data_IF_153213156290
#
_entry.id   IF_153213156290
#
_cell.length_a   1.000
_cell.length_b   1.000
_cell.length_c   1.000
_cell.angle_alpha   90.00
_cell.angle_beta   90.00
_cell.angle_gamma   90.00
#
_symmetry.space_group_name_H-M   'P 1'
#
loop_
_entity.id
_entity.type
_entity.pdbx_description
1 polymer ?
#
# COMPACT_ATOMS: atom_id res chain seq x y z
N UNK A 1 -1.33 -34.36 -0.25
CA UNK A 1 -0.19 -34.36 -0.99
C UNK A 1 0.00 -34.88 -2.14
N UNK A 2 0.12 -34.02 -3.02
CA UNK A 2 0.41 -34.11 -4.69
C UNK A 2 1.09 -34.17 -4.96
N UNK A 3 1.92 -34.90 -6.04
CA UNK A 3 2.66 -35.10 -6.60
C UNK A 3 2.87 -33.93 -7.71
N UNK A 4 4.30 -33.12 -8.01
CA UNK A 4 4.58 -32.17 -9.19
C UNK A 4 5.16 -32.76 -10.21
N UNK A 5 4.61 -33.00 -11.68
CA UNK A 5 4.83 -33.63 -12.75
C UNK A 5 5.08 -32.53 -13.46
N UNK A 6 6.24 -31.73 -14.49
CA UNK A 6 6.51 -30.84 -15.32
C UNK A 6 5.47 -31.45 -16.62
N UNK A 7 4.36 -30.96 -16.87
CA UNK A 7 3.56 -31.08 -17.93
C UNK A 7 3.83 -29.64 -18.77
N UNK A 8 4.36 -29.06 -20.32
CA UNK A 8 3.98 -28.17 -20.42
C UNK A 8 2.11 -28.12 -21.52
N UNK A 9 1.62 -27.37 -20.79
CA UNK A 9 -0.13 -27.13 -21.52
C UNK A 9 0.37 -26.19 -22.26
N UNK A 10 0.26 -26.40 -23.24
CA UNK A 10 -0.02 -25.29 -25.09
C UNK A 10 -1.89 -25.24 -24.67
N UNK A 11 -2.13 -23.95 -24.31
CA UNK A 11 -3.91 -23.33 -24.09
C UNK A 11 -4.05 -22.95 -25.29
N UNK A 12 -4.83 -23.11 -26.20
CA UNK A 12 -4.99 -21.95 -27.51
C UNK A 12 -5.12 -20.82 -27.71
N UNK A 13 -4.37 -19.76 -28.18
CA UNK A 13 -3.85 -18.31 -28.37
C UNK A 13 -5.16 -17.33 -28.77
N UNK A 14 -6.54 -17.61 -28.68
CA UNK A 14 -7.15 -17.10 -29.21
C UNK A 14 -8.91 -16.71 -28.24
N UNK A 15 -8.01 -16.08 -26.68
CA UNK A 15 -8.83 -15.00 -26.22
C UNK A 15 -8.60 -13.83 -25.83
N UNK A 16 -9.54 -12.93 -25.81
CA UNK A 16 -9.26 -11.80 -26.04
C UNK A 16 -9.22 -10.67 -24.39
N UNK A 17 -7.99 -11.24 -23.50
CA UNK A 17 -7.91 -11.10 -22.07
C UNK A 17 -6.63 -11.69 -21.83
N UNK A 18 -5.60 -10.78 -21.21
CA UNK A 18 -4.56 -11.11 -20.34
C UNK A 18 -5.18 -11.92 -19.18
N UNK A 19 -4.90 -13.43 -19.36
CA UNK A 19 -5.06 -14.41 -18.38
C UNK A 19 -4.40 -13.59 -16.92
N UNK A 20 -5.34 -13.70 -15.71
CA UNK A 20 -4.51 -13.14 -14.36
C UNK A 20 -3.89 -14.96 -14.65
N UNK A 21 -2.68 -14.36 -13.78
CA UNK A 21 -1.80 -15.40 -13.59
C UNK A 21 -2.44 -17.00 -12.42
N UNK A 22 -1.99 -17.63 -12.39
CA UNK A 22 -2.49 -18.58 -11.20
C UNK A 22 -2.11 -17.87 -9.83
N UNK A 23 -3.25 -17.81 -9.02
CA UNK A 23 -3.31 -17.70 -7.79
C UNK A 23 -1.96 -17.99 -6.64
N UNK A 24 -1.19 -17.97 -6.59
CA UNK A 24 -0.45 -18.26 -5.16
C UNK A 24 -1.38 -18.55 -4.17
N UNK A 25 -1.79 -19.49 -3.42
CA UNK A 25 -2.17 -20.30 -2.20
C UNK A 25 -2.00 -18.90 -0.88
N UNK A 26 -1.07 -18.87 -0.61
CA UNK A 26 -0.11 -18.13 0.55
C UNK A 26 -0.24 -16.63 0.88
N UNK A 27 -1.84 -15.81 0.75
CA UNK A 27 -2.37 -14.93 1.27
C UNK A 27 -2.78 -14.55 2.25
N UNK A 28 -1.93 -13.14 2.66
CA UNK A 28 -2.89 -12.76 3.80
C UNK A 28 -4.05 -11.61 3.10
N UNK A 29 -4.78 -11.72 3.95
CA UNK A 29 -6.27 -10.85 3.93
C UNK A 29 -6.07 -9.42 4.98
N UNK A 30 -6.22 -8.17 4.22
CA UNK A 30 -6.11 -6.62 4.88
C UNK A 30 -7.93 -6.19 5.05
N UNK A 31 -8.42 -6.34 6.31
CA UNK A 31 -9.68 -5.85 5.85
C UNK A 31 -9.84 -4.35 6.53
N UNK A 32 -10.87 -3.27 4.93
CA UNK A 32 -11.09 -2.33 5.20
C UNK A 32 -12.18 -2.13 6.30
N UNK A 33 -12.50 -1.30 7.14
CA UNK A 33 -13.53 -0.52 7.37
C UNK A 33 -13.81 0.88 7.12
N UNK A 34 -14.43 1.21 5.99
CA UNK A 34 -14.82 2.55 5.61
C UNK A 34 -15.98 2.98 5.36
N UNK A 35 -16.14 4.42 5.77
CA UNK A 35 -17.47 5.81 5.78
C UNK A 35 -17.63 6.87 4.94
N UNK A 36 -18.33 6.95 4.45
CA UNK A 36 -18.34 8.20 3.42
C UNK A 36 -19.90 8.49 3.52
N UNK A 37 -19.48 10.22 3.31
CA UNK A 37 -20.73 11.23 3.50
C UNK A 37 -21.42 11.46 2.57
N UNK A 38 -22.63 11.65 2.54
CA UNK A 38 -23.30 12.63 1.42
C UNK A 38 -22.61 13.75 0.76
N UNK A 39 -22.61 14.48 1.75
CA UNK A 39 -21.13 16.02 1.71
C UNK A 39 -20.24 15.74 0.84
N UNK A 40 -20.22 14.75 0.31
CA UNK A 40 -18.93 14.17 -0.71
C UNK A 40 -17.16 13.91 0.05
N UNK A 41 -17.48 13.18 0.90
CA UNK A 41 -16.43 13.14 1.54
C UNK A 41 -16.12 11.84 2.28
N UNK A 42 -15.04 11.51 2.44
CA UNK A 42 -14.65 10.27 3.10
C UNK A 42 -14.41 10.12 4.72
N UNK A 43 -14.43 9.22 5.68
CA UNK A 43 -13.59 9.17 6.98
C UNK A 43 -12.69 8.46 6.87
N UNK A 44 -11.26 8.40 7.58
CA UNK A 44 -9.97 7.76 7.17
C UNK A 44 -10.08 6.41 7.44
N UNK A 45 -9.67 5.77 6.40
CA UNK A 45 -9.46 4.58 6.46
C UNK A 45 -9.25 3.83 7.70
N UNK A 46 -9.74 3.13 8.01
CA UNK A 46 -9.73 1.77 9.25
C UNK A 46 -8.78 0.79 9.02
N UNK A 47 -8.21 0.28 8.79
CA UNK A 47 -7.56 -0.78 8.24
C UNK A 47 -7.29 -2.15 9.35
N UNK A 48 -7.11 -3.08 9.35
CA UNK A 48 -7.27 -4.23 10.56
C UNK A 48 -6.36 -4.81 9.55
N UNK A 49 -5.12 -5.52 10.16
CA UNK A 49 -4.09 -6.39 9.76
C UNK A 49 -4.33 -7.90 10.77
N UNK A 50 -3.81 -8.83 9.88
CA UNK A 50 -3.70 -10.28 10.56
C UNK A 50 -2.46 -9.92 11.30
N UNK A 51 -2.83 -10.59 12.62
CA UNK A 51 -1.49 -10.98 13.33
C UNK A 51 -1.72 -9.89 15.12
N UNK A 52 -0.82 -10.21 15.61
CA UNK A 52 -0.91 -9.42 17.57
C UNK A 52 0.12 -8.40 17.79
N UNK A 53 1.03 -7.77 16.86
CA UNK A 53 1.81 -6.48 17.20
C UNK A 53 1.45 -5.36 15.90
N UNK A 54 2.07 -4.22 16.44
CA UNK A 54 1.80 -3.14 15.68
C UNK A 54 3.62 -3.02 15.25
N UNK A 55 4.23 -3.25 14.25
CA UNK A 55 5.64 -3.32 13.58
C UNK A 55 5.85 -1.71 13.04
N UNK A 56 6.82 -1.39 13.64
CA UNK A 56 7.29 0.14 13.72
C UNK A 56 7.29 0.11 12.13
N UNK A 57 8.11 -0.49 11.36
CA UNK A 57 7.95 -0.17 9.85
C UNK A 57 6.91 0.12 8.86
N UNK A 58 5.50 -0.13 9.85
CA UNK A 58 4.47 0.20 9.34
C UNK A 58 4.16 1.50 9.16
N UNK A 59 4.52 2.28 9.96
CA UNK A 59 4.29 3.71 10.67
C UNK A 59 5.51 4.45 10.35
N UNK A 60 6.37 4.34 9.36
CA UNK A 60 7.70 4.74 8.53
C UNK A 60 6.60 4.68 7.14
N UNK A 61 5.89 4.20 6.64
CA UNK A 61 5.41 4.36 5.12
C UNK A 61 4.50 5.88 5.30
N UNK A 62 4.53 6.32 3.91
CA UNK A 62 4.01 7.56 3.51
C UNK A 62 2.09 7.20 3.82
N UNK A 63 1.73 7.41 4.59
CA UNK A 63 0.25 7.27 4.87
C UNK A 63 -0.25 8.21 5.56
N UNK A 64 -1.35 8.99 5.36
CA UNK A 64 -1.91 10.08 6.36
C UNK A 64 -2.46 9.75 8.05
N UNK A 65 -1.33 10.35 8.53
CA UNK A 65 -1.16 10.35 10.34
C UNK A 65 -2.70 10.27 11.05
N UNK A 66 -4.07 10.33 10.22
CA UNK A 66 -5.24 9.94 10.58
C UNK A 66 -6.02 8.93 9.97
N UNK A 67 -5.00 8.06 9.41
CA UNK A 67 -5.11 6.59 9.13
C UNK A 67 -5.26 5.78 9.98
N UNK A 68 -6.39 4.74 10.44
CA UNK A 68 -6.20 4.21 11.54
C UNK A 68 -5.86 2.30 11.41
N UNK A 69 -4.92 1.78 11.85
CA UNK A 69 -4.39 0.56 11.84
C UNK A 69 -4.71 -0.14 13.37
N UNK A 70 -5.44 -1.28 13.12
CA UNK A 70 -5.97 -2.45 14.10
C UNK A 70 -4.78 -3.68 13.95
N UNK A 71 -4.91 -4.55 14.67
CA UNK A 71 -4.42 -6.11 14.33
C UNK A 71 -5.58 -6.89 14.93
N UNK A 72 -5.65 -7.71 14.55
CA UNK A 72 -6.17 -9.15 14.94
C UNK A 72 -5.79 -10.38 14.07
N UNK A 73 -6.08 -11.29 15.37
CA UNK A 73 -5.11 -12.39 15.20
C UNK A 73 -6.05 -13.39 13.79
N UNK A 74 -6.94 -13.24 13.15
CA UNK A 74 -6.53 -13.50 11.81
C UNK A 74 -7.89 -12.39 10.96
N UNK A 75 -7.32 -11.01 10.48
CA UNK A 75 -7.45 -9.99 10.38
C UNK A 75 -8.81 -9.37 10.09
N UNK A 76 -10.02 -10.01 10.75
CA UNK A 76 -11.14 -9.54 10.50
C UNK A 76 -11.72 -8.85 11.74
N UNK A 77 -12.77 -8.36 11.37
CA UNK A 77 -13.74 -7.35 12.84
C UNK A 77 -14.18 -8.44 13.61
N UNK A 78 -13.93 -7.83 14.98
CA UNK A 78 -15.07 -8.39 15.75
C UNK A 78 -15.95 -6.72 16.64
N UNK A 79 -16.45 -7.39 17.91
CA UNK A 79 -17.47 -6.76 18.37
C UNK A 79 -16.57 -5.26 18.54
N UNK A 80 -15.05 -5.88 19.40
CA UNK A 80 -14.30 -4.61 20.16
C UNK A 80 -13.83 -3.81 18.98
N UNK A 81 -13.13 -4.33 17.59
CA UNK A 81 -12.78 -3.43 16.61
C UNK A 81 -13.93 -2.85 15.93
N UNK A 82 -15.38 -3.33 15.97
CA UNK A 82 -16.43 -2.53 15.71
C UNK A 82 -16.70 -0.83 16.67
N UNK A 83 -16.22 -1.14 18.20
CA UNK A 83 -16.48 -0.50 18.91
C UNK A 83 -15.41 0.93 18.52
N UNK A 84 -14.20 0.15 18.75
CA UNK A 84 -13.04 1.44 18.30
C UNK A 84 -13.05 2.01 16.81
N UNK A 85 -13.76 1.27 16.03
CA UNK A 85 -13.81 2.05 14.41
C UNK A 85 -14.95 3.05 15.21
N UNK A 86 -15.87 2.82 16.02
CA UNK A 86 -17.03 3.49 15.71
C UNK A 86 -16.31 4.76 16.81
N UNK A 87 -15.54 5.18 17.64
CA UNK A 87 -14.70 5.69 18.07
C UNK A 87 -14.44 6.76 17.32
N UNK A 88 -13.45 6.22 16.44
CA UNK A 88 -12.77 6.66 15.12
C UNK A 88 -13.97 7.59 14.37
N UNK A 89 -14.93 6.88 14.15
CA UNK A 89 -15.65 7.33 12.87
C UNK A 89 -15.92 9.02 13.78
N UNK A 90 -16.53 8.45 14.92
CA UNK A 90 -17.15 10.26 15.94
C UNK A 90 -16.17 10.85 15.81
N UNK A 91 -15.17 10.77 16.31
CA UNK A 91 -13.97 11.92 16.12
C UNK A 91 -13.99 12.58 14.74
N UNK A 92 -13.56 11.66 13.56
CA UNK A 92 -13.75 12.21 12.61
C UNK A 92 -14.95 13.25 12.01
N UNK A 93 -16.06 12.85 12.78
CA UNK A 93 -17.48 13.18 11.87
C UNK A 93 -18.08 14.32 12.85
N UNK A 94 -18.12 14.07 14.09
CA UNK A 94 -18.78 14.99 15.03
C UNK A 94 -18.66 16.70 14.82
N UNK A 95 -17.43 16.75 14.68
CA UNK A 95 -16.95 18.44 14.29
C UNK A 95 -17.90 18.61 12.79
N UNK A 96 -17.87 17.85 11.76
CA UNK A 96 -18.74 18.00 10.41
C UNK A 96 -20.19 17.69 10.86
N UNK A 97 -21.23 17.53 11.86
CA UNK A 97 -22.52 17.23 12.16
C UNK A 97 -23.17 18.68 11.85
N UNK A 98 -24.09 18.26 10.73
CA UNK A 98 -25.23 19.32 10.24
C UNK A 98 -26.46 19.17 11.12
N UNK A 99 -26.83 19.64 12.66
CA UNK A 99 -28.56 19.73 12.85
C UNK A 99 -27.96 18.89 14.32
N UNK A 100 -28.87 18.44 14.64
CA UNK A 100 -28.68 17.60 16.46
C UNK A 100 -28.53 16.68 15.96
N UNK A 101 -28.52 15.65 14.93
CA UNK A 101 -27.69 13.74 14.99
C UNK A 101 -27.40 13.53 13.66
N UNK A 102 -26.10 12.65 13.27
CA UNK A 102 -25.85 11.46 12.25
C UNK A 102 -26.63 10.45 12.36
N UNK A 103 -27.16 9.99 10.90
CA UNK A 103 -27.64 9.31 10.39
C UNK A 103 -26.30 8.18 10.27
N UNK A 104 -26.18 6.61 10.70
CA UNK A 104 -24.94 6.23 10.20
C UNK A 104 -26.12 4.33 9.29
N UNK A 105 -25.69 4.39 7.81
CA UNK A 105 -26.20 3.13 7.18
C UNK A 105 -25.63 2.25 6.76
N UNK A 106 -25.68 1.19 7.98
CA UNK A 106 -25.13 0.02 7.94
C UNK A 106 -25.35 -1.46 7.49
N UNK A 107 -24.69 -1.94 7.15
CA UNK A 107 -25.32 -3.48 6.89
C UNK A 107 -25.81 -4.29 7.87
N UNK A 108 -26.09 -5.52 7.73
CA UNK A 108 -26.64 -6.25 9.17
C UNK A 108 -25.24 -7.50 9.29
N UNK A 109 -24.11 -6.52 9.89
CA UNK A 109 -22.91 -7.52 10.01
C UNK A 109 -22.58 -7.35 11.86
N UNK A 110 -22.80 -8.39 12.34
CA UNK A 110 -22.76 -8.95 14.08
C UNK A 110 -21.92 -7.85 14.37
N UNK A 111 -21.06 -7.33 14.23
CA UNK A 111 -20.01 -6.33 14.64
C UNK A 111 -20.72 -5.13 15.21
N UNK A 112 -21.64 -4.76 14.37
CA UNK A 112 -22.23 -3.64 14.87
C UNK A 112 -23.44 -3.19 15.99
N UNK A 113 -23.91 -5.08 16.19
CA UNK A 113 -24.92 -5.45 17.19
C UNK A 113 -24.48 -6.01 18.49
N UNK A 114 -23.36 -5.30 18.82
CA UNK A 114 -23.46 -5.29 20.38
C UNK A 114 -23.98 -4.20 21.26
N UNK A 115 -24.11 -4.23 22.69
CA UNK A 115 -25.22 -3.30 23.49
C UNK A 115 -23.90 -2.32 23.60
N UNK A 116 -22.87 -1.99 23.80
CA UNK A 116 -21.20 -1.02 23.52
C UNK A 116 -21.62 -0.23 22.30
N UNK A 117 -21.63 -1.07 21.72
CA UNK A 117 -21.98 -0.07 19.66
C UNK A 117 -23.15 0.71 19.62
N UNK A 118 -24.03 -0.17 20.57
CA UNK A 118 -25.64 1.20 20.34
C UNK A 118 -25.67 1.94 21.29
N UNK A 119 -25.19 1.69 22.68
CA UNK A 119 -24.94 3.05 24.18
C UNK A 119 -24.22 4.11 23.34
N UNK A 120 -23.08 3.79 22.70
CA UNK A 120 -22.01 4.89 22.38
C UNK A 120 -22.54 5.46 20.93
N UNK A 121 -23.46 4.95 20.22
CA UNK A 121 -24.06 5.18 19.49
C UNK A 121 -25.17 6.46 19.69
N UNK A 122 -25.81 5.88 20.66
CA UNK A 122 -26.73 6.92 21.61
C UNK A 122 -26.29 7.97 22.48
N UNK A 123 -25.03 7.70 22.86
CA UNK A 123 -24.36 8.89 23.36
C UNK A 123 -23.83 10.25 22.93
N UNK A 124 -23.56 9.45 21.52
CA UNK A 124 -22.72 10.50 20.36
C UNK A 124 -23.86 10.95 19.92
N UNK A 125 -25.45 10.83 19.51
CA UNK A 125 -26.34 11.19 19.14
C UNK A 125 -26.26 10.72 17.46
N UNK A 126 -25.81 9.61 17.09
CA UNK A 126 -25.40 8.95 15.82
C UNK A 126 -26.94 7.89 15.92
N UNK A 127 -27.70 8.01 15.23
CA UNK A 127 -28.83 6.88 14.59
C UNK A 127 -28.54 5.88 13.76
N UNK A 128 -28.73 4.59 13.93
CA UNK A 128 -28.09 3.52 12.82
C UNK A 128 -29.72 3.03 12.26
N UNK A 129 -28.78 2.82 11.09
CA UNK A 129 -30.51 2.38 9.73
C UNK A 129 -29.70 1.21 9.50
N UNK A 130 -30.07 -0.28 10.07
CA UNK A 130 -29.69 -0.98 9.15
C UNK A 130 -30.18 -1.36 7.53
N UNK A 131 -29.69 -1.47 6.82
CA UNK A 131 -30.16 -2.06 5.48
C UNK A 131 -31.17 -3.41 5.24
N UNK A 132 -31.79 -3.54 4.54
CA UNK A 132 -32.18 -4.83 4.57
C UNK A 132 -31.21 -6.00 4.37
N UNK A 133 -31.51 -7.50 4.48
CA UNK A 133 -30.33 -8.48 4.04
C UNK A 133 -30.70 -8.42 2.48
N UNK A 134 -28.95 -8.86 2.34
CA UNK A 134 -28.52 -8.74 0.43
C UNK A 134 -28.97 -7.72 -0.38
N UNK A 135 -29.22 -6.62 0.07
CA UNK A 135 -29.17 -5.13 -0.56
C UNK A 135 -28.12 -4.52 -0.72
N UNK A 136 -27.09 -4.98 -0.05
CA UNK A 136 -25.93 -4.07 -0.15
C UNK A 136 -25.65 -3.66 -1.73
N UNK A 137 -25.56 -4.22 -2.46
CA UNK A 137 -25.29 -4.19 -4.09
C UNK A 137 -26.40 -2.89 -4.82
N UNK A 138 -27.12 -2.91 -4.09
CA UNK A 138 -28.57 -1.55 -4.36
C UNK A 138 -28.43 -0.36 -3.32
N UNK A 139 -28.01 -0.54 -2.21
CA UNK A 139 -28.62 0.32 -0.88
C UNK A 139 -27.07 1.09 -0.30
N UNK A 140 -26.26 0.53 -0.46
CA UNK A 140 -25.35 0.81 -0.11
C UNK A 140 -23.78 1.67 -0.84
N UNK A 141 -24.04 2.52 -0.27
CA UNK A 141 -22.90 3.69 -1.81
C UNK A 141 -21.95 3.33 -1.88
N UNK A 142 -21.11 2.76 -0.58
CA UNK A 142 -19.85 2.48 -0.77
C UNK A 142 -19.58 1.08 -1.55
N UNK A 143 -20.67 -0.06 -2.09
CA UNK A 143 -20.57 -0.89 -2.89
C UNK A 143 -21.16 -0.16 -4.47
N UNK A 144 -21.86 0.32 -4.45
CA UNK A 144 -22.32 0.87 -5.45
C UNK A 144 -21.45 2.15 -6.65
N UNK A 145 -20.66 2.70 -5.72
CA UNK A 145 -19.83 3.35 -6.51
C UNK A 145 -17.75 3.78 -6.15
N UNK A 146 -18.36 3.22 -5.03
CA UNK A 146 -16.25 3.24 -4.44
C UNK A 146 -15.39 1.91 -4.47
N UNK A 147 -16.35 0.89 -4.06
CA UNK A 147 -15.40 -0.40 -3.72
C UNK A 147 -14.98 -0.56 -5.05
N UNK A 148 -15.86 -1.11 -6.73
CA UNK A 148 -15.41 -0.96 -7.89
C UNK A 148 -13.90 -0.82 -7.96
N UNK A 149 -14.17 0.95 -7.75
CA UNK A 149 -12.84 2.04 -8.40
C UNK A 149 -11.87 1.23 -7.68
N UNK A 150 -12.16 1.04 -6.36
CA UNK A 150 -10.93 0.94 -5.45
C UNK A 150 -10.58 -0.30 -5.87
N UNK A 151 -11.47 -1.60 -6.30
CA UNK A 151 -10.72 -3.03 -6.40
C UNK A 151 -9.76 -2.23 -7.70
N UNK A 152 -10.35 -1.46 -9.03
CA UNK A 152 -9.66 -1.56 -10.00
C UNK A 152 -7.94 -1.08 -9.97
N UNK A 153 -8.26 0.01 -9.08
CA UNK A 153 -6.82 1.35 -8.49
C UNK A 153 -6.23 0.27 -8.62
N UNK A 154 -6.33 -0.31 -7.02
CA UNK A 154 -5.75 -1.40 -6.40
C UNK A 154 -4.72 -2.31 -7.20
N UNK A 155 -6.27 -3.30 -7.69
CA UNK A 155 -5.63 -4.42 -9.37
C UNK A 155 -4.19 -3.26 -10.00
N UNK A 156 -4.46 -2.34 -10.27
CA UNK A 156 -3.48 -1.93 -11.17
C UNK A 156 -2.30 -1.30 -9.99
N UNK A 157 -2.21 -1.10 -9.18
CA UNK A 157 -0.98 -0.87 -8.42
C UNK A 157 -0.51 -2.29 -8.33
N UNK A 158 -1.21 -3.10 -8.08
CA UNK A 158 -0.67 -4.74 -7.68
C UNK A 158 -0.03 -5.14 -9.24
N UNK A 159 -0.19 -4.61 -10.47
CA UNK A 159 0.14 -4.91 -11.72
C UNK A 159 1.41 -3.81 -11.76
N UNK A 160 1.09 -3.02 -11.37
CA UNK A 160 2.85 -2.20 -11.57
C UNK A 160 3.99 -2.52 -10.93
N UNK A 161 3.85 -3.14 -9.05
CA UNK A 161 4.61 -3.94 -8.35
C UNK A 161 5.25 -4.82 -9.05
N UNK A 162 4.11 -5.66 -9.62
CA UNK A 162 4.61 -7.17 -10.45
C UNK A 162 5.51 -6.97 -11.54
N UNK A 163 5.35 -5.44 -12.33
CA UNK A 163 6.23 -5.37 -13.73
C UNK A 163 7.55 -5.28 -12.69
N UNK A 164 7.40 -4.61 -11.69
CA UNK A 164 8.78 -3.66 -11.67
C UNK A 164 9.10 -5.14 -10.13
N UNK A 165 9.21 -6.74 -10.71
CA UNK A 165 9.34 -7.50 -10.09
C UNK A 165 9.44 -7.93 -8.16
N UNK A 166 8.29 -6.92 -7.96
CA UNK A 166 7.97 -7.03 -6.27
C UNK A 166 6.65 -7.97 -6.62
N UNK A 167 6.94 -9.44 -6.38
CA UNK A 167 6.07 -10.41 -6.87
C UNK A 167 5.36 -10.81 -5.37
N UNK A 168 5.85 -10.30 -4.16
CA UNK A 168 5.56 -10.59 -2.91
C UNK A 168 5.08 -9.10 -2.16
N UNK A 169 3.80 -9.29 -1.84
CA UNK A 169 3.35 -8.08 -1.22
C UNK A 169 3.11 -8.23 0.17
N UNK A 170 3.89 -7.67 0.71
CA UNK A 170 3.81 -7.34 2.53
C UNK A 170 2.77 -6.36 2.64
N UNK A 171 2.58 -6.31 3.84
CA UNK A 171 1.66 -4.82 4.53
C UNK A 171 2.54 -3.37 4.06
N UNK A 172 4.21 -3.89 4.05
CA UNK A 172 4.48 -2.36 3.67
C UNK A 172 4.71 -2.16 2.07
N UNK A 173 4.36 -2.93 1.35
CA UNK A 173 4.11 -2.47 -0.12
C UNK A 173 2.24 -2.51 -0.40
N UNK A 174 1.84 -3.03 0.44
CA UNK A 174 0.30 -2.77 0.66
C UNK A 174 0.09 -1.38 0.87
N UNK A 175 0.63 -0.71 1.93
CA UNK A 175 0.09 0.51 2.56
C UNK A 175 -0.06 1.15 1.64
N UNK A 176 1.21 1.70 0.35
CA UNK A 176 1.12 2.87 -0.24
C UNK A 176 0.26 2.69 -1.67
N UNK A 177 0.52 1.65 -1.58
CA UNK A 177 -0.79 1.00 -3.03
C UNK A 177 -1.48 1.08 -2.84
N UNK A 178 -2.23 0.74 -1.60
CA UNK A 178 -3.55 0.78 -0.72
C UNK A 178 -4.04 2.47 -1.18
N UNK A 179 -3.22 3.35 -0.57
CA UNK A 179 -3.36 4.98 -0.33
C UNK A 179 -3.41 5.50 -1.98
N UNK A 180 -2.49 4.87 -2.51
CA UNK A 180 -2.53 5.06 -4.14
C UNK A 180 -4.05 4.63 -4.60
N UNK A 181 -4.97 3.86 -4.49
CA UNK A 181 -5.89 3.29 -4.84
C UNK A 181 -7.39 4.15 -3.82
N UNK A 182 -6.78 4.24 -2.87
CA UNK A 182 -7.61 4.74 -2.35
C UNK A 182 -8.22 6.11 -2.40
N UNK A 183 -7.02 6.93 -2.70
CA UNK A 183 -6.83 8.27 -3.15
C UNK A 183 -7.84 8.17 -4.77
N UNK A 184 -7.68 7.39 -5.28
CA UNK A 184 -8.27 7.46 -6.61
C UNK A 184 -9.65 7.48 -6.42
N UNK A 185 -10.04 6.04 -6.06
CA UNK A 185 -11.18 5.81 -5.80
C UNK A 185 -12.37 6.69 -5.00
N UNK A 186 -11.92 7.27 -3.27
CA UNK A 186 -12.73 8.01 -2.71
C UNK A 186 -12.81 9.60 -2.83
N UNK A 187 -12.32 9.75 -4.34
CA UNK A 187 -13.30 11.16 -4.82
C UNK A 187 -14.51 11.73 -4.52
N UNK A 188 -14.75 12.69 -4.18
CA UNK A 188 -16.21 13.68 -3.97
C UNK A 188 -16.74 13.37 -5.18
N UNK A 189 -16.46 13.02 -6.55
CA UNK A 189 -17.17 13.35 -7.90
C UNK A 189 -17.72 11.12 -7.51
N UNK A 190 -17.08 10.87 -6.76
CA UNK A 190 -17.83 8.69 -7.00
C UNK A 190 -18.28 8.91 -5.66
N UNK A 191 -17.92 9.70 -4.54
CA UNK A 191 -19.10 10.07 -3.28
C UNK A 191 -20.53 10.07 -3.39
N UNK A 192 -20.89 11.61 -4.37
CA UNK A 192 -22.15 11.83 -4.81
C UNK A 192 -22.40 11.00 -5.92
N UNK A 193 -21.94 10.32 -6.91
CA UNK A 193 -22.72 9.61 -7.50
C UNK A 193 -22.87 8.23 -6.42
N UNK A 194 -22.27 7.62 -6.00
CA UNK A 194 -22.60 6.47 -5.20
C UNK A 194 -23.86 6.59 -4.26
N UNK A 195 -23.86 7.42 -3.69
CA UNK A 195 -25.07 8.35 -2.60
C UNK A 195 -26.20 8.25 -3.59
N UNK A 196 -25.92 9.30 -4.95
CA UNK A 196 -26.88 8.82 -5.73
C UNK A 196 -27.63 7.55 -6.91
N UNK A 197 -26.41 6.52 -7.08
CA UNK A 197 -26.72 5.55 -7.69
C UNK A 197 -27.69 4.17 -6.85
N UNK A 198 -27.36 4.69 -5.16
CA UNK A 198 -27.84 3.86 -3.91
C UNK A 198 -29.40 4.59 -3.78
N UNK A 199 -29.64 5.74 -4.53
CA UNK A 199 -31.43 6.38 -4.26
C UNK A 199 -31.19 6.97 -3.10
N UNK A 200 -30.62 7.44 -2.48
CA UNK A 200 -30.41 8.14 -1.18
C UNK A 200 -30.51 9.50 -0.61
N UNK A 201 -29.57 9.89 -1.95
CA UNK A 201 -29.60 11.62 -2.04
C UNK A 201 -28.96 12.42 -3.16
N UNK A 202 -29.94 12.63 -4.14
CA UNK A 202 -31.64 12.98 -3.50
C UNK A 202 -32.06 11.61 -3.31
N UNK A 203 -33.23 11.62 -2.23
CA UNK A 203 -33.96 10.40 -2.06
C UNK A 203 -34.66 10.03 -3.44
N UNK A 204 -34.32 9.00 -3.63
CA UNK A 204 -35.58 8.05 -5.36
C UNK A 204 -35.19 6.68 -5.20
N UNK A 205 -36.12 6.58 -4.12
CA UNK A 205 -36.97 5.55 -4.28
C UNK A 205 -37.12 4.35 -5.49
N UNK A 206 -37.63 4.83 -6.33
CA UNK A 206 -37.99 4.45 -7.64
C UNK A 206 -36.88 4.51 -8.36
N UNK A 207 -35.56 4.54 -8.52
CA UNK A 207 -34.70 4.48 -9.24
C UNK A 207 -34.10 3.14 -8.82
N UNK A 208 -34.16 2.78 -7.13
CA UNK A 208 -33.83 1.71 -6.73
C UNK A 208 -34.92 0.32 -7.27
N UNK A 209 -35.95 0.22 -6.47
CA UNK A 209 -37.22 -0.43 -6.87
C UNK A 209 -37.24 -0.95 -8.49
N UNK A 210 -36.73 0.14 -9.38
CA UNK A 210 -36.49 -0.33 -10.72
C UNK A 210 -35.93 -1.55 -11.12
N UNK A 211 -34.61 -1.43 -10.56
CA UNK A 211 -33.27 -2.59 -10.94
C UNK A 211 -33.53 -4.16 -10.07
N UNK A 212 -35.30 -3.95 -9.29
CA UNK A 212 -35.50 -4.83 -8.64
C UNK A 212 -36.38 -6.12 -10.12
N UNK A 213 -36.58 -5.18 -10.92
CA UNK A 213 -37.67 -5.91 -11.77
C UNK A 213 -36.26 -6.59 -13.30
N UNK A 214 -35.83 -7.90 -13.34
CA UNK A 214 -34.68 -7.96 -13.92
C UNK A 214 -35.23 -8.58 -15.19
N UNK A 215 -35.29 -7.55 -16.29
CA UNK A 215 -35.08 -7.55 -17.45
C UNK A 215 -33.90 -8.36 -18.36
N UNK A 216 -34.04 -9.75 -18.07
CA UNK A 216 -32.48 -10.43 -18.59
C UNK A 216 -32.14 -10.00 -20.40
N UNK A 217 -31.67 -9.31 -20.43
CA UNK A 217 -30.96 -9.17 -22.13
C UNK A 217 -30.21 -9.57 -22.62
N UNK A 218 -30.15 -10.37 -23.38
CA UNK A 218 -28.97 -11.01 -24.14
C UNK A 218 -28.14 -10.27 -24.93
N UNK A 219 -26.76 -10.01 -24.53
CA UNK A 219 -25.76 -9.55 -25.68
C UNK A 219 -25.73 -9.11 -26.77
N UNK A 220 -25.95 -8.83 -28.17
CA UNK A 220 -25.48 -9.22 -29.38
C UNK A 220 -24.63 -9.56 -29.67
N UNK A 221 -23.97 -10.79 -30.38
CA UNK A 221 -22.78 -10.84 -30.69
C UNK A 221 -21.88 -9.48 -31.21
N UNK A 222 -20.55 -9.42 -31.01
CA UNK A 222 -19.80 -8.64 -31.95
C UNK A 222 -19.38 -9.02 -33.09
N UNK A 223 -19.61 -8.32 -34.35
CA UNK A 223 -19.40 -8.43 -35.60
C UNK A 223 -18.03 -8.99 -36.01
N UNK A 224 -17.42 -9.57 -36.91
CA UNK A 224 -16.49 -10.07 -37.06
C UNK A 224 -15.22 -8.90 -37.98
N UNK A 225 -14.37 -8.81 -37.68
CA UNK A 225 -13.40 -7.34 -38.11
C UNK A 225 -13.04 -8.54 -39.25
N UNK A 226 -12.98 -7.85 -40.42
CA UNK A 226 -12.06 -8.48 -41.76
C UNK A 226 -10.43 -8.04 -41.70
N UNK A 227 -9.97 -9.44 -42.25
CA UNK A 227 -8.66 -9.81 -42.27
C UNK A 227 -7.79 -8.29 -42.91
N UNK A 228 -7.15 -7.86 -42.48
CA UNK A 228 -6.30 -6.77 -42.58
C UNK A 228 -5.07 -7.40 -44.10
N UNK A 229 -4.60 -6.81 -44.99
CA UNK A 229 -3.61 -7.38 -45.90
C UNK A 229 -2.33 -7.04 -44.92
N UNK A 230 -1.07 -7.63 -45.37
CA UNK A 230 0.05 -8.23 -45.09
C UNK A 230 0.57 -6.49 -45.19
N UNK A 231 1.74 -5.83 -44.13
CA UNK A 231 2.03 -4.75 -44.50
C UNK A 231 3.77 -4.84 -44.71
N UNK A 232 4.44 -4.27 -45.34
CA UNK A 232 6.06 -4.59 -44.94
C UNK A 232 6.76 -4.75 -43.68
N UNK A 233 7.92 -5.10 -44.23
CA UNK A 233 8.93 -5.50 -42.73
C UNK A 233 9.74 -4.08 -42.70
N UNK A 234 9.60 -3.87 -41.32
CA UNK A 234 10.20 -2.72 -40.56
C UNK A 234 11.92 -3.43 -39.72
N UNK A 235 13.17 -2.59 -40.29
CA UNK A 235 14.03 -3.35 -39.43
C UNK A 235 13.91 -3.96 -38.13
N UNK A 236 13.67 -4.56 -37.77
CA UNK A 236 14.00 -5.39 -36.19
C UNK A 236 15.29 -4.36 -35.42
N UNK A 237 16.37 -4.80 -36.03
CA UNK A 237 17.54 -4.47 -35.19
C UNK A 237 18.83 -4.17 -36.48
N UNK A 238 19.97 -3.71 -35.08
CA UNK A 238 20.87 -2.81 -36.11
C UNK A 238 21.35 -3.36 -37.54
N UNK A 239 21.65 -4.43 -37.41
CA UNK A 239 22.27 -5.19 -38.82
C UNK A 239 21.29 -5.10 -39.71
N UNK A 240 19.88 -5.31 -39.90
CA UNK A 240 18.93 -5.22 -40.91
C UNK A 240 18.68 -3.79 -40.88
N UNK A 241 18.99 -2.98 -40.35
CA UNK A 241 19.04 -1.38 -40.54
C UNK A 241 20.30 -1.18 -40.97
N UNK A 242 21.70 -1.51 -41.15
CA UNK A 242 22.85 -1.24 -41.80
C UNK A 242 22.44 -2.30 -43.08
N UNK A 243 22.24 -3.22 -43.35
CA UNK A 243 21.58 -3.99 -44.24
C UNK A 243 20.48 -2.50 -45.43
N UNK A 244 19.73 -2.49 -44.85
CA UNK A 244 18.98 -1.72 -45.38
C UNK A 244 19.27 -0.20 -46.09
N UNK A 245 20.35 0.37 -45.36
CA UNK A 245 21.10 1.58 -45.55
C UNK A 245 21.88 0.89 -46.13
N UNK A 246 23.09 0.29 -46.52
CA UNK A 246 23.51 -0.23 -47.46
C UNK A 246 22.73 -0.24 -49.18
N UNK A 247 21.51 -0.61 -49.07
CA UNK A 247 20.66 -0.92 -50.04
C UNK A 247 20.31 -0.09 -50.88
N UNK A 248 20.20 1.29 -49.74
CA UNK A 248 19.34 2.27 -50.20
C UNK A 248 20.29 3.27 -51.13
N UNK A 249 21.83 2.97 -50.54
CA UNK A 249 22.85 3.15 -51.03
C UNK A 249 23.68 3.41 -52.34
N UNK A 250 23.55 1.96 -52.71
CA UNK A 250 23.86 0.94 -54.10
C UNK A 250 22.56 1.25 -54.78
N UNK A 251 21.49 1.58 -54.32
CA UNK A 251 20.02 2.15 -55.20
C UNK A 251 20.28 3.79 -55.80
N UNK A 252 20.62 4.37 -54.80
CA UNK A 252 20.99 5.73 -55.06
C UNK A 252 21.97 6.03 -56.03
N UNK A 253 23.26 5.16 -56.31
CA UNK A 253 24.70 4.96 -56.95
C UNK A 253 24.51 4.61 -58.63
N UNK A 254 23.41 3.87 -58.25
CA UNK A 254 23.09 3.03 -59.66
C UNK A 254 21.89 3.77 -60.33
N UNK A 255 21.46 5.05 -59.39
CA UNK A 255 20.61 5.68 -60.49
C UNK A 255 20.59 6.62 -61.59
N UNK A 256 19.81 6.01 -62.96
CA UNK A 256 20.40 6.84 -64.18
C UNK A 256 19.04 7.75 -64.21
N UNK A 257 18.35 7.63 -64.23
CA UNK A 257 16.79 8.31 -64.85
C UNK A 257 15.26 8.09 -64.67
N UNK A 258 15.28 6.93 -64.53
CA UNK A 258 13.74 6.01 -63.68
C UNK A 258 13.23 6.73 -62.69
N UNK A 259 12.04 6.50 -61.93
CA UNK A 259 11.25 6.76 -60.89
C UNK A 259 11.74 6.50 -59.90
N UNK A 260 12.34 7.47 -58.95
CA UNK A 260 12.55 7.94 -57.40
C UNK A 260 12.07 6.65 -56.16
N UNK A 261 10.75 6.64 -57.25
CA UNK A 261 9.93 5.97 -55.92
C UNK A 261 10.73 4.65 -54.71
N UNK A 262 11.34 4.26 -55.42
CA UNK A 262 11.73 2.83 -54.58
C UNK A 262 12.89 3.17 -53.99
N UNK A 263 13.56 4.42 -53.98
CA UNK A 263 14.41 5.18 -52.93
C UNK A 263 13.38 5.57 -52.01
N UNK A 264 12.54 6.14 -52.14
CA UNK A 264 11.82 7.43 -51.42
C UNK A 264 10.89 6.00 -50.51
N UNK A 265 10.31 4.79 -50.77
CA UNK A 265 9.85 3.92 -50.39
C UNK A 265 11.21 3.12 -48.77
N UNK A 266 12.30 3.03 -49.52
CA UNK A 266 13.24 3.03 -48.77
C UNK A 266 13.42 3.86 -47.80
N UNK A 267 14.14 4.76 -47.59
CA UNK A 267 14.36 6.25 -46.97
C UNK A 267 12.80 5.98 -45.77
N UNK A 268 12.17 6.23 -46.56
CA UNK A 268 10.42 5.90 -45.63
C UNK A 268 10.19 4.64 -44.86
N UNK A 269 10.91 3.61 -44.94
CA UNK A 269 10.67 2.58 -44.07
C UNK A 269 12.30 2.51 -43.00
N UNK A 270 13.49 3.33 -43.45
CA UNK A 270 14.60 3.44 -42.90
C UNK A 270 13.90 4.28 -41.60
N UNK A 271 13.08 5.60 -42.05
CA UNK A 271 12.19 6.61 -40.95
C UNK A 271 11.26 5.94 -40.21
N UNK A 272 10.47 5.04 -40.51
CA UNK A 272 9.91 4.13 -39.64
C UNK A 272 10.63 3.67 -38.65
N UNK A 273 11.86 3.12 -39.07
CA UNK A 273 12.46 1.90 -38.55
C UNK A 273 13.47 2.22 -36.93
N UNK A 274 14.11 3.55 -37.39
CA UNK A 274 14.54 4.81 -36.62
C UNK A 274 13.36 5.19 -35.49
N UNK A 275 12.10 5.57 -35.72
CA UNK A 275 11.14 5.70 -34.85
C UNK A 275 10.62 5.45 -34.37
N UNK A 276 10.68 3.82 -34.23
CA UNK A 276 10.46 2.66 -33.68
C UNK A 276 11.26 2.55 -32.86
N UNK A 277 12.57 2.43 -33.18
CA UNK A 277 13.81 2.11 -32.61
C UNK A 277 13.85 3.28 -31.15
N UNK A 278 13.33 4.85 -31.79
CA UNK A 278 13.94 5.95 -30.91
C UNK A 278 12.57 5.70 -29.67
N UNK A 279 11.36 5.19 -30.32
CA UNK A 279 9.97 5.27 -29.13
C UNK A 279 10.25 4.06 -28.21
N UNK A 280 11.30 3.00 -28.87
CA UNK A 280 11.59 1.63 -28.25
C UNK A 280 12.75 1.60 -27.03
N UNK A 281 13.85 2.45 -27.65
CA UNK A 281 14.77 3.59 -26.63
C UNK A 281 13.61 3.87 -25.16
N UNK A 282 13.32 5.29 -25.57
CA UNK A 282 12.18 5.95 -24.37
C UNK A 282 11.69 4.98 -23.34
N UNK A 283 11.12 3.95 -23.89
CA UNK A 283 10.83 2.76 -23.23
C UNK A 283 11.15 1.84 -22.26
N UNK A 284 12.12 1.76 -22.93
CA UNK A 284 13.64 1.05 -22.10
C UNK A 284 14.15 2.22 -20.96
N UNK A 285 14.10 3.45 -21.60
CA UNK A 285 14.32 4.01 -20.10
C UNK A 285 13.55 4.11 -19.13
N UNK A 286 12.64 4.29 -19.23
CA UNK A 286 11.51 4.57 -18.83
C UNK A 286 11.04 3.60 -17.45
N UNK A 287 11.80 2.37 -18.60
CA UNK A 287 11.18 0.86 -17.51
C UNK A 287 12.84 1.17 -16.32
N UNK A 288 13.72 1.03 -16.61
CA UNK A 288 14.72 1.71 -16.01
C UNK A 288 15.15 2.06 -14.72
N UNK A 289 14.54 3.51 -15.19
CA UNK A 289 14.14 4.51 -14.02
C UNK A 289 13.67 3.73 -12.92
N UNK A 290 12.18 3.53 -13.41
CA UNK A 290 11.08 2.67 -12.41
C UNK A 290 11.76 1.25 -11.91
N UNK A 291 12.10 0.43 -12.53
CA UNK A 291 12.89 -0.29 -12.07
C UNK A 291 13.90 -0.23 -10.73
N UNK A 292 14.91 1.05 -11.14
CA UNK A 292 15.42 1.23 -10.31
C UNK A 292 15.45 2.10 -8.99
N UNK A 293 14.40 3.18 -9.10
CA UNK A 293 13.03 3.62 -8.18
C UNK A 293 12.75 2.82 -7.04
N UNK A 294 11.70 1.55 -8.01
CA UNK A 294 11.16 0.66 -7.16
C UNK A 294 12.24 -0.82 -6.19
N UNK A 295 13.36 -0.66 -7.29
CA UNK A 295 14.39 -1.64 -6.60
C UNK A 295 14.88 -0.97 -4.88
N UNK A 296 15.17 0.47 -5.32
CA UNK A 296 15.73 1.03 -4.02
C UNK A 296 14.72 1.17 -3.07
N UNK A 297 13.37 1.66 -3.47
CA UNK A 297 12.55 1.65 -2.21
C UNK A 297 12.10 0.13 -1.91
N UNK A 298 12.71 -0.64 -2.19
CA UNK A 298 12.35 -2.20 -1.83
C UNK A 298 13.72 -2.46 -0.74
N UNK A 299 14.49 -2.18 -1.16
CA UNK A 299 15.87 -2.67 -0.32
C UNK A 299 15.33 -1.46 0.68
N UNK A 300 15.06 -0.01 0.78
CA UNK A 300 15.05 0.33 1.93
C UNK A 300 14.01 -0.24 2.83
N UNK A 301 12.88 -0.56 2.36
CA UNK A 301 12.09 -1.20 3.19
C UNK A 301 12.42 -2.98 4.10
N UNK A 302 13.10 -3.41 2.90
CA UNK A 302 13.85 -4.61 3.82
C UNK A 302 14.61 -4.15 5.28
N UNK A 303 15.49 -2.69 5.38
CA UNK A 303 16.76 -3.04 5.66
C UNK A 303 15.89 -2.09 7.12
N UNK A 304 14.24 -1.74 6.69
CA UNK A 304 13.80 -1.07 8.05
C UNK A 304 13.63 -1.78 9.30
N UNK A 305 13.28 -1.45 10.65
CA UNK A 305 13.45 -2.19 11.73
C UNK A 305 12.02 -2.49 11.74
N UNK A 306 11.99 -3.88 12.36
CA UNK A 306 10.06 -4.36 12.53
C UNK A 306 9.78 -4.48 13.94
N UNK A 307 10.53 -3.67 14.80
CA UNK A 307 10.23 -3.41 16.62
C UNK A 307 9.00 -4.23 16.30
N UNK A 308 8.32 -4.63 17.65
CA UNK A 308 7.02 -4.48 17.65
C UNK A 308 6.85 -3.46 19.13
N UNK A 309 6.09 -2.27 18.79
CA UNK A 309 5.56 -1.20 19.16
C UNK A 309 4.41 -1.34 20.14
N UNK A 310 3.13 -1.85 19.67
CA UNK A 310 1.95 -2.10 20.62
C UNK A 310 1.34 -3.42 20.54
N UNK A 311 1.03 -4.34 21.26
CA UNK A 311 0.29 -5.39 21.08
C UNK A 311 -1.25 -5.74 21.22
N UNK A 312 -1.38 -5.90 20.30
CA UNK A 312 -2.90 -5.64 19.79
C UNK A 312 -3.68 -4.34 20.12
N UNK A 313 -4.86 -4.23 20.02
CA UNK A 313 -5.70 -2.71 19.58
C UNK A 313 -5.29 -1.63 18.17
N UNK A 314 -5.86 -0.70 18.70
CA UNK A 314 -5.97 -0.04 17.20
C UNK A 314 -4.54 1.66 17.44
N UNK A 315 -4.03 2.14 16.29
CA UNK A 315 -3.22 2.84 16.48
C UNK A 315 -3.32 3.62 15.21
N UNK A 316 -3.36 4.93 15.29
CA UNK A 316 -3.55 6.38 14.22
C UNK A 316 -1.94 6.43 13.93
N UNK A 317 -1.49 5.97 12.70
CA UNK A 317 -0.60 6.64 12.25
C UNK A 317 0.58 7.46 12.68
N UNK A 318 -0.51 8.87 12.92
CA UNK A 318 0.52 9.99 13.64
C UNK A 318 0.49 9.16 14.92
N UNK A 319 -0.21 8.68 15.95
CA UNK A 319 0.00 7.90 17.20
C UNK A 319 1.45 7.08 17.34
N UNK A 320 1.14 6.01 16.18
CA UNK A 320 2.29 5.46 15.90
C UNK A 320 3.82 5.61 15.80
N UNK A 321 3.75 6.93 14.79
CA UNK A 321 5.00 7.81 14.60
C UNK A 321 5.27 8.44 16.04
N UNK A 322 4.43 9.19 16.90
CA UNK A 322 5.05 9.95 18.16
C UNK A 322 5.68 8.40 19.14
N UNK A 323 4.76 7.52 19.60
CA UNK A 323 5.96 6.33 19.77
C UNK A 323 7.00 6.15 18.93
N UNK A 324 6.99 6.04 18.14
CA UNK A 324 8.59 5.84 17.10
C UNK A 324 9.67 7.19 18.18
N UNK A 325 8.89 8.18 17.57
CA UNK A 325 9.85 9.45 18.40
C UNK A 325 10.07 9.09 19.31
N UNK A 326 9.55 9.33 20.53
CA UNK A 326 9.28 8.82 22.03
C UNK A 326 10.30 7.91 21.91
N UNK A 327 10.23 6.66 21.64
CA UNK A 327 11.49 5.53 21.79
C UNK A 327 12.80 5.83 21.45
N UNK A 328 13.02 7.06 20.31
CA UNK A 328 14.27 7.57 19.52
C UNK A 328 15.12 8.37 20.64
N UNK A 329 14.23 9.46 21.13
CA UNK A 329 14.43 10.31 21.91
C UNK A 329 15.08 9.78 23.50
N UNK A 330 14.50 8.78 23.97
CA UNK A 330 14.88 7.72 25.37
C UNK A 330 16.16 7.06 25.05
N UNK A 331 15.91 6.86 24.00
CA UNK A 331 17.55 5.86 23.49
C UNK A 331 18.30 6.55 23.74
N UNK A 332 18.33 8.00 22.93
CA UNK A 332 19.74 9.04 23.31
C UNK A 332 19.74 9.64 24.46
N UNK A 333 18.62 9.47 25.22
CA UNK A 333 18.53 9.92 26.77
C UNK A 333 19.37 8.95 27.56
N UNK A 334 19.14 7.53 27.46
CA UNK A 334 19.88 6.43 28.13
C UNK A 334 21.42 6.65 27.50
N UNK A 335 21.65 6.58 26.39
CA UNK A 335 23.36 6.83 25.14
C UNK A 335 23.84 7.79 26.25
N UNK A 336 23.23 9.32 26.46
CA UNK A 336 24.02 10.34 27.45
C UNK A 336 24.24 9.73 28.67
N UNK A 337 23.08 9.25 29.07
CA UNK A 337 23.13 9.06 30.71
C UNK A 337 24.68 8.14 30.89
N UNK A 338 24.64 7.22 30.13
CA UNK A 338 25.47 5.97 30.05
C UNK A 338 27.19 6.68 29.80
N UNK A 339 27.11 7.84 28.74
CA UNK A 339 28.60 8.23 28.34
C UNK A 339 28.98 9.63 29.65
N UNK A 340 27.74 10.25 30.27
CA UNK A 340 28.09 11.07 31.52
C UNK A 340 28.46 10.27 32.61
N UNK A 341 27.72 8.90 33.10
CA UNK A 341 27.93 8.40 33.90
C UNK A 341 29.60 8.40 34.06
N UNK A 342 30.25 7.71 33.27
CA UNK A 342 31.22 7.12 32.40
C UNK A 342 32.86 8.58 32.58
N UNK A 343 32.07 9.89 32.79
CA UNK A 343 32.83 10.90 33.11
C UNK A 343 33.21 11.35 34.12
N UNK A 344 31.75 11.19 35.13
CA UNK A 344 31.94 11.08 36.48
C UNK A 344 32.40 9.90 37.41
N UNK A 345 32.85 8.77 36.84
CA UNK A 345 33.71 8.34 37.45
C UNK A 345 35.14 8.28 37.26
N UNK A 346 35.63 9.27 37.22
CA UNK A 346 37.06 9.52 37.94
C UNK A 346 37.38 8.97 39.50
N UNK A 347 38.33 7.81 39.00
CA UNK A 347 38.87 6.62 39.87
C UNK A 347 39.10 7.38 41.22
N UNK A 348 37.76 6.79 42.40
CA UNK A 348 38.51 6.98 43.51
C UNK A 348 39.82 6.20 43.56
N UNK A 349 40.96 6.46 43.50
CA UNK A 349 42.04 5.36 43.80
C UNK A 349 42.18 4.99 45.12
N UNK A 350 42.38 3.99 45.32
CA UNK A 350 42.18 3.64 46.69
C UNK A 350 43.16 4.25 47.17
N UNK A 351 42.93 4.80 48.48
CA UNK A 351 44.30 5.33 48.96
C UNK A 351 45.30 4.39 49.57
N UNK A 352 46.26 3.83 48.81
CA UNK A 352 47.29 3.00 49.63
C UNK A 352 47.58 3.10 51.06
N UNK A 353 47.19 2.51 51.80
CA UNK A 353 47.00 1.89 53.50
C UNK A 353 48.59 1.36 53.66
N UNK A 354 48.87 2.21 54.85
CA UNK A 354 50.25 1.59 55.07
C UNK A 354 50.39 0.12 55.36
N UNK A 355 51.29 -1.17 54.79
CA UNK A 355 50.83 -1.84 55.34
C UNK A 355 51.61 -2.55 57.09
N UNK A 356 51.83 -1.49 57.66
CA UNK A 356 52.50 -1.88 59.20
C UNK A 356 51.08 -1.49 59.74
N UNK A 357 50.80 -0.42 59.71
CA UNK A 357 49.18 -0.15 60.43
C UNK A 357 48.15 0.35 60.32
N UNK A 358 48.20 0.02 58.77
CA UNK A 358 46.85 0.19 57.94
C UNK A 358 46.67 1.52 57.18
N UNK A 359 46.83 2.85 58.36
CA UNK A 359 46.55 4.09 57.49
C UNK A 359 47.14 4.79 56.48
N UNK A 360 46.19 5.72 55.56
CA UNK A 360 46.41 6.16 54.87
C UNK A 360 47.48 7.48 55.00
N UNK A 361 48.40 7.62 53.57
CA UNK A 361 49.09 9.12 53.80
C UNK A 361 50.78 8.46 53.84
N UNK A 362 50.83 7.64 54.25
CA UNK A 362 52.63 7.07 54.11
C UNK A 362 52.54 5.73 54.13
N UNK A 363 53.80 4.81 53.61
CA UNK A 363 54.17 3.66 53.64
C UNK A 363 54.67 2.88 54.35
N UNK A 364 55.19 1.74 54.86
CA UNK A 364 55.78 0.90 55.80
C UNK A 364 56.96 1.66 55.70
N UNK A 365 58.19 1.85 54.82
CA UNK A 365 59.25 2.62 54.92
C UNK A 365 59.24 3.81 55.83
N UNK A 366 58.02 4.17 55.95
CA UNK A 366 58.45 5.94 56.47
C UNK A 366 57.27 5.43 57.76
N UNK A 367 57.12 4.31 58.19
CA UNK A 367 55.70 4.06 59.29
C UNK A 367 56.85 3.97 61.14
N UNK A 368 56.06 5.18 61.69
CA UNK A 368 56.87 5.51 63.24
C UNK A 368 56.62 4.59 63.96
N UNK A 369 55.42 3.43 63.73
CA UNK A 369 54.91 2.51 64.72
C UNK A 369 55.92 1.10 64.73
N UNK A 370 56.97 1.17 65.62
CA UNK A 370 57.42 -0.09 66.41
C UNK A 370 56.54 -0.67 67.03
N UNK A 371 55.88 -1.99 66.56
CA UNK A 371 55.41 -2.54 67.56
C UNK A 371 56.58 -3.99 68.22
N UNK A 372 56.71 -3.49 69.28
CA UNK A 372 57.15 -4.53 70.40
C UNK A 372 56.33 -4.92 71.47
N UNK A 373 55.58 -5.95 71.55
CA UNK A 373 55.42 -6.45 72.88
C UNK A 373 53.90 -8.31 72.56
N UNK A 374 55.25 -9.23 72.50
CA UNK A 374 55.00 -10.53 72.40
C UNK A 374 54.29 -10.33 73.98
N UNK A 375 53.02 -11.34 74.29
CA UNK A 375 53.20 -12.28 74.99
C UNK A 375 51.58 -12.91 74.82
#
# INVERSE_FOLDING_TARGET
>A
MGKITTQLVITGSERRGRRKSIQPGNREWVTLIAAISAGGWSVPPFLIFAGQYHLSAWYEEDIPRDWAIAVSDNGWTNNELGVEWLKHFNAHTQARTIGARRLLIIDGHRSHQSLEFQELCKENNIHTLCMPPHSSHLLQPLDVGCFSPLKRAYSREVESLMRNHINHITKLEFLPAFKAAFDRAFTPANIYSAFRGAGLVPLQPEAVLSKLDVQLRTPTPPAALPDAPWVAQTPSNARELEAQSSLIRERVRQHKSSSPASIIEAIDQLKKGAEVMMLSAELMRDRISSLEKANSAASARRQRSKRRIQKHGVLTKGAGEDILAQNEADQQIAHEERQGGARSGLSQRAQRRCTRCKETGHNSRTCNTNTLNIE
#
